data_IF_908671435830
#
_entry.id   IF_908671435830
#
_cell.length_a   1.000
_cell.length_b   1.000
_cell.length_c   1.000
_cell.angle_alpha   90.00
_cell.angle_beta   90.00
_cell.angle_gamma   90.00
#
_symmetry.space_group_name_H-M   'P 1'
#
loop_
_entity.id
_entity.type
_entity.pdbx_description
1 polymer ?
#
# COMPACT_ATOMS: atom_id res chain seq x y z
N UNK A 1 26.13 -1.02 -15.95
CA UNK A 1 24.91 -0.99 -15.06
C UNK A 1 25.21 -0.44 -14.02
N UNK A 2 24.98 0.07 -13.02
CA UNK A 2 24.77 0.47 -11.40
C UNK A 2 23.63 -0.66 -11.15
N UNK A 3 24.51 -1.69 -10.21
CA UNK A 3 23.67 -2.26 -9.54
C UNK A 3 22.22 -1.60 -9.10
N UNK A 4 21.23 -2.11 -8.62
CA UNK A 4 20.02 -1.17 -7.82
C UNK A 4 20.45 -1.97 -7.18
N UNK A 5 20.54 -0.80 -5.42
CA UNK A 5 20.82 -1.84 -4.32
C UNK A 5 19.56 -2.33 -3.93
N UNK A 6 18.78 -3.38 -2.77
CA UNK A 6 17.74 -3.77 -2.55
C UNK A 6 17.07 -2.55 -1.50
N UNK A 7 15.57 -2.72 -1.55
CA UNK A 7 14.79 -1.70 -0.58
C UNK A 7 14.93 -2.01 0.84
N UNK A 8 15.10 -0.92 1.31
CA UNK A 8 14.31 -0.86 2.95
C UNK A 8 13.25 -0.92 2.90
N UNK A 9 12.19 -1.53 3.81
CA UNK A 9 11.05 -1.14 4.64
C UNK A 9 11.43 -0.99 5.87
N UNK A 10 10.92 -0.05 6.69
CA UNK A 10 11.05 0.23 7.70
C UNK A 10 10.55 1.75 7.95
N UNK A 11 9.66 1.25 9.37
CA UNK A 11 8.98 2.16 9.91
C UNK A 11 9.30 3.47 10.67
N UNK A 12 8.92 4.30 10.21
CA UNK A 12 9.28 6.35 10.91
C UNK A 12 10.97 6.46 10.08
N UNK A 13 11.09 5.34 9.74
CA UNK A 13 12.78 5.67 9.66
C UNK A 13 12.95 5.62 7.84
N UNK A 14 13.98 6.95 7.59
CA UNK A 14 14.65 6.64 6.07
C UNK A 14 15.54 6.19 5.73
N UNK A 15 15.92 4.86 6.47
CA UNK A 15 17.56 4.48 6.33
C UNK A 15 17.68 3.65 5.09
N UNK A 16 18.48 3.75 4.28
CA UNK A 16 19.12 3.39 3.49
C UNK A 16 19.64 1.62 3.37
N UNK A 17 19.84 1.05 2.26
CA UNK A 17 20.15 -0.53 2.48
C UNK A 17 21.42 -0.40 2.48
N UNK A 18 22.65 0.87 2.25
CA UNK A 18 24.04 0.85 2.63
C UNK A 18 24.06 0.89 4.05
N UNK A 19 23.23 1.96 4.72
CA UNK A 19 23.18 2.48 5.76
C UNK A 19 23.42 1.01 6.96
N UNK A 20 21.82 0.71 6.49
CA UNK A 20 21.92 -0.36 7.35
C UNK A 20 22.82 -1.75 7.33
N UNK A 21 23.60 -1.97 5.93
CA UNK A 21 24.55 -2.68 5.84
C UNK A 21 25.85 -2.50 6.32
N UNK A 22 26.14 -0.95 6.90
CA UNK A 22 27.04 -0.57 7.62
C UNK A 22 26.94 -0.39 9.14
N UNK A 23 25.90 -0.10 9.74
CA UNK A 23 25.28 -0.14 10.91
C UNK A 23 25.38 -1.28 11.66
N UNK A 24 24.58 -1.96 10.76
CA UNK A 24 23.95 -3.44 11.69
C UNK A 24 24.73 -4.76 10.80
N UNK A 25 26.07 -4.25 10.82
CA UNK A 25 26.63 -5.28 10.01
C UNK A 25 27.41 -6.42 11.48
N UNK A 26 27.41 -7.81 11.14
CA UNK A 26 27.63 -8.47 11.76
C UNK A 26 29.15 -8.56 13.33
N UNK A 27 29.66 -7.77 12.47
CA UNK A 27 30.95 -7.03 13.29
C UNK A 27 30.76 -6.20 14.02
N UNK A 28 30.03 -4.98 14.63
CA UNK A 28 29.54 -4.12 15.30
C UNK A 28 27.97 -4.48 16.11
N UNK A 29 27.66 -6.03 15.62
CA UNK A 29 26.80 -6.48 16.90
C UNK A 29 27.76 -7.11 18.18
N UNK A 30 27.10 -5.96 19.27
CA UNK A 30 27.28 -6.26 20.75
C UNK A 30 26.95 -7.64 20.86
N UNK A 31 27.36 -8.24 22.11
CA UNK A 31 26.53 -9.70 22.49
C UNK A 31 25.42 -9.13 22.64
N UNK A 32 24.11 -10.05 22.57
CA UNK A 32 22.83 -9.89 23.01
C UNK A 32 22.45 -9.97 24.68
N UNK A 33 22.37 -8.28 24.80
CA UNK A 33 21.83 -8.45 26.10
C UNK A 33 20.61 -8.61 25.99
N UNK A 34 19.81 -9.58 26.19
CA UNK A 34 18.50 -9.77 26.28
C UNK A 34 18.75 -8.84 27.70
N UNK A 35 17.95 -8.00 27.97
CA UNK A 35 17.47 -7.38 29.09
C UNK A 35 16.68 -8.90 30.30
N UNK A 36 17.47 -9.10 31.28
CA UNK A 36 16.95 -10.15 32.46
C UNK A 36 15.29 -9.91 32.75
N UNK A 37 15.04 -8.29 32.50
CA UNK A 37 13.63 -7.80 33.08
C UNK A 37 13.16 -7.93 31.85
N UNK A 38 13.21 -7.93 30.82
CA UNK A 38 12.51 -7.82 29.31
C UNK A 38 11.72 -9.26 29.46
N UNK A 39 10.28 -9.04 29.77
CA UNK A 39 8.88 -10.27 29.76
C UNK A 39 9.23 -10.86 28.39
N UNK A 40 9.24 -10.41 27.62
CA UNK A 40 9.03 -10.56 26.27
C UNK A 40 10.33 -10.56 25.26
N UNK A 41 10.40 -12.25 25.13
CA UNK A 41 11.98 -12.40 24.08
C UNK A 41 11.15 -12.11 22.81
N UNK A 42 12.43 -11.50 21.51
CA UNK A 42 11.87 -10.94 20.18
C UNK A 42 12.00 -12.73 19.32
N UNK A 43 13.13 -13.40 19.89
CA UNK A 43 13.56 -15.03 19.00
C UNK A 43 12.68 -15.64 19.84
N UNK A 44 11.82 -15.23 20.73
CA UNK A 44 11.03 -16.51 20.94
C UNK A 44 9.82 -16.42 20.24
N UNK A 45 9.11 -14.85 20.46
CA UNK A 45 8.17 -14.76 19.10
C UNK A 45 7.90 -15.12 17.90
N UNK A 46 9.72 -14.82 17.39
CA UNK A 46 9.96 -15.32 15.86
C UNK A 46 9.95 -16.33 15.82
N UNK A 47 10.21 -17.37 16.57
CA UNK A 47 10.33 -18.67 16.32
C UNK A 47 9.16 -19.49 16.18
N UNK A 48 8.61 -18.78 17.09
CA UNK A 48 6.74 -19.36 17.53
C UNK A 48 5.95 -19.33 16.29
N UNK A 49 5.98 -17.73 15.94
CA UNK A 49 5.91 -17.67 14.56
C UNK A 49 6.15 -18.63 13.23
N UNK A 50 7.27 -18.92 13.20
CA UNK A 50 7.65 -19.18 11.83
C UNK A 50 6.96 -21.18 12.27
N UNK A 51 7.25 -21.32 13.37
CA UNK A 51 6.88 -22.40 14.06
C UNK A 51 5.22 -22.69 13.11
N UNK A 52 4.18 -22.02 13.68
CA UNK A 52 2.91 -21.92 13.16
C UNK A 52 2.62 -21.70 11.63
N UNK A 53 3.52 -21.20 11.03
CA UNK A 53 3.41 -20.55 9.91
C UNK A 53 3.88 -22.13 8.94
N UNK A 54 5.01 -23.09 9.53
CA UNK A 54 5.62 -24.09 9.06
C UNK A 54 4.68 -25.24 9.42
N UNK A 55 3.78 -25.24 10.12
CA UNK A 55 2.52 -26.27 10.70
C UNK A 55 1.45 -26.14 9.91
N UNK A 56 1.11 -25.27 8.62
CA UNK A 56 0.17 -24.91 8.05
C UNK A 56 0.20 -26.00 7.33
N UNK A 57 -0.59 -26.89 6.71
CA UNK A 57 0.04 -27.95 5.69
C UNK A 57 -0.26 -27.27 4.23
N UNK A 58 -1.04 -25.87 3.86
CA UNK A 58 -1.17 -25.37 2.96
C UNK A 58 -0.50 -24.06 2.50
N UNK A 59 0.90 -24.25 3.81
CA UNK A 59 1.79 -22.95 3.46
C UNK A 59 2.77 -23.02 2.31
N UNK A 60 3.03 -22.84 1.39
CA UNK A 60 3.67 -23.77 -0.15
C UNK A 60 5.19 -22.82 -0.20
N UNK A 61 5.41 -21.81 1.22
CA UNK A 61 6.93 -21.04 1.09
C UNK A 61 7.84 -21.39 2.02
N UNK A 62 9.27 -21.81 2.10
CA UNK A 62 10.00 -21.89 2.59
C UNK A 62 10.81 -21.15 3.77
N UNK A 63 9.87 -19.93 4.23
CA UNK A 63 9.91 -19.38 5.63
C UNK A 63 11.52 -19.05 6.00
N UNK A 64 12.55 -19.00 5.22
CA UNK A 64 13.49 -18.24 5.47
C UNK A 64 14.51 -16.66 5.78
N UNK A 65 14.16 -16.11 7.21
CA UNK A 65 14.58 -15.01 7.49
C UNK A 65 15.73 -15.01 8.52
N UNK A 66 16.91 -13.75 7.88
CA UNK A 66 17.74 -13.83 9.12
C UNK A 66 16.98 -12.31 10.09
N UNK A 67 16.82 -12.87 11.37
CA UNK A 67 15.98 -12.55 12.77
C UNK A 67 16.99 -11.67 13.12
N UNK A 68 17.71 -10.36 13.51
CA UNK A 68 18.88 -9.80 14.14
C UNK A 68 18.29 -8.31 14.74
N UNK A 69 18.80 -8.68 15.96
CA UNK A 69 18.82 -6.96 16.50
C UNK A 69 19.98 -5.50 15.76
N UNK A 70 19.22 -4.53 15.46
CA UNK A 70 19.98 -3.22 15.30
C UNK A 70 19.06 -2.04 15.65
N UNK A 71 20.11 -1.53 16.41
CA UNK A 71 19.94 -0.33 17.30
C UNK A 71 19.57 0.84 15.74
N UNK A 72 19.78 1.01 14.54
CA UNK A 72 19.86 1.82 13.83
C UNK A 72 18.78 2.10 13.01
N UNK A 73 17.74 1.06 13.27
CA UNK A 73 16.57 1.03 12.97
C UNK A 73 15.65 1.83 13.57
N UNK A 74 14.73 2.37 13.84
CA UNK A 74 13.77 2.75 14.89
C UNK A 74 12.65 1.77 15.80
N UNK A 75 12.49 1.29 14.75
CA UNK A 75 11.51 -0.30 15.28
C UNK A 75 12.08 -1.59 14.90
N UNK A 76 11.62 -1.89 13.35
CA UNK A 76 11.87 -2.60 12.81
C UNK A 76 12.05 -2.53 11.15
N UNK A 77 12.91 -3.16 10.41
CA UNK A 77 13.04 -3.37 9.00
C UNK A 77 13.44 -4.51 8.50
N UNK A 78 13.05 -4.58 6.77
CA UNK A 78 13.09 -6.00 6.31
C UNK A 78 13.87 -5.35 5.10
N UNK A 79 15.25 -5.83 5.11
CA UNK A 79 15.94 -6.04 3.72
C UNK A 79 16.89 -6.71 2.94
N UNK A 80 17.26 -7.08 2.08
CA UNK A 80 18.36 -8.31 1.82
C UNK A 80 19.79 -7.94 2.68
N UNK A 81 20.48 -9.10 3.16
CA UNK A 81 21.66 -8.30 2.60
C UNK A 81 22.78 -8.74 1.78
N UNK A 82 24.34 -8.85 1.69
CA UNK A 82 25.07 -8.42 0.50
C UNK A 82 25.02 -10.07 -0.17
N UNK A 83 24.29 -11.10 0.48
CA UNK A 83 24.24 -12.41 0.08
C UNK A 83 23.02 -12.48 -0.72
N UNK A 84 22.08 -11.57 -0.60
CA UNK A 84 20.66 -11.80 -1.39
C UNK A 84 19.90 -12.75 -0.62
N UNK A 85 20.23 -12.93 0.95
CA UNK A 85 19.70 -13.53 2.35
C UNK A 85 18.68 -12.47 3.06
N UNK A 86 17.42 -12.93 2.87
CA UNK A 86 16.08 -12.00 3.35
C UNK A 86 16.43 -11.68 5.12
N UNK A 87 16.75 -10.37 5.43
CA UNK A 87 16.71 -9.90 6.79
C UNK A 87 16.11 -9.36 7.01
N UNK A 88 15.65 -9.41 8.56
CA UNK A 88 14.70 -8.58 9.37
C UNK A 88 15.19 -8.47 10.57
N UNK A 89 15.70 -7.07 10.55
CA UNK A 89 16.04 -6.14 11.77
C UNK A 89 15.02 -5.53 12.76
N UNK A 90 15.06 -5.76 13.76
CA UNK A 90 14.22 -5.47 15.28
C UNK A 90 14.92 -4.58 15.92
N UNK A 91 15.00 -3.16 16.52
CA UNK A 91 15.35 -2.41 17.52
C UNK A 91 15.06 -2.89 19.05
N UNK A 92 15.82 -3.26 20.12
CA UNK A 92 15.32 -3.70 21.46
C UNK A 92 15.15 -3.05 21.92
N UNK A 93 15.71 -1.27 22.38
CA UNK A 93 14.67 0.16 22.99
C UNK A 93 13.32 -0.11 22.61
N UNK A 94 12.99 -0.27 21.50
CA UNK A 94 11.70 0.32 20.87
C UNK A 94 10.67 -0.64 21.46
N UNK A 95 11.30 -1.75 21.28
CA UNK A 95 10.56 -3.16 21.56
C UNK A 95 10.05 -3.11 23.25
N UNK A 96 11.24 -2.47 24.09
CA UNK A 96 11.20 -2.29 25.54
C UNK A 96 10.54 -1.32 25.84
N UNK A 97 10.98 -0.19 24.91
CA UNK A 97 9.37 1.17 24.97
C UNK A 97 7.80 0.76 25.08
N UNK A 98 7.32 -0.43 24.64
CA UNK A 98 5.83 -0.75 24.65
C UNK A 98 5.60 -0.94 25.84
N UNK A 99 4.52 -0.64 26.10
CA UNK A 99 3.90 -0.55 27.23
C UNK A 99 2.17 -1.39 27.68
N UNK A 100 2.56 -2.51 28.67
CA UNK A 100 0.77 -2.89 28.77
C UNK A 100 1.54 -4.01 29.64
N UNK A 101 0.75 -4.97 29.84
CA UNK A 101 0.84 -6.58 30.27
C UNK A 101 1.13 -7.19 29.05
N UNK A 102 2.30 -8.40 29.84
CA UNK A 102 3.36 -9.14 29.04
C UNK A 102 2.31 -9.81 27.76
N UNK A 103 1.77 -10.30 27.66
CA UNK A 103 0.40 -10.81 26.80
C UNK A 103 0.34 -10.19 25.72
N UNK A 104 -0.20 -8.78 25.65
CA UNK A 104 -0.28 -7.69 25.09
C UNK A 104 1.23 -7.05 24.14
N UNK A 105 2.18 -7.19 25.29
CA UNK A 105 3.91 -7.00 24.29
C UNK A 105 4.02 -7.81 23.32
N UNK A 106 3.68 -9.36 23.77
CA UNK A 106 3.88 -10.61 22.98
C UNK A 106 3.06 -9.82 21.20
N UNK A 107 1.87 -9.88 21.69
CA UNK A 107 1.26 -9.48 20.30
C UNK A 107 1.99 -8.50 19.44
N UNK A 108 1.99 -7.38 20.00
CA UNK A 108 2.48 -6.20 19.78
C UNK A 108 3.89 -6.74 18.94
N UNK A 109 4.97 -7.27 19.66
CA UNK A 109 6.39 -8.48 18.83
C UNK A 109 5.68 -8.99 18.11
N UNK A 110 5.53 -9.93 17.73
CA UNK A 110 4.23 -10.55 16.89
C UNK A 110 3.66 -10.08 15.58
N UNK A 111 3.09 -9.06 15.85
CA UNK A 111 2.36 -8.05 15.00
C UNK A 111 3.64 -7.32 13.95
N UNK A 112 4.72 -6.87 14.23
CA UNK A 112 5.60 -6.06 14.05
C UNK A 112 6.49 -7.00 12.74
N UNK A 113 7.09 -8.09 13.69
CA UNK A 113 7.90 -9.72 12.95
C UNK A 113 6.79 -9.91 11.50
N UNK A 114 5.47 -10.03 12.30
CA UNK A 114 4.66 -10.67 10.83
C UNK A 114 4.39 -9.63 9.98
N UNK A 115 4.94 -8.13 9.95
CA UNK A 115 4.92 -7.15 9.05
C UNK A 115 5.76 -7.23 7.89
N UNK A 116 7.15 -7.22 8.53
CA UNK A 116 8.56 -7.33 8.05
C UNK A 116 8.74 -8.48 7.13
N UNK A 117 8.08 -9.85 7.47
CA UNK A 117 7.75 -11.20 7.10
C UNK A 117 7.35 -10.83 5.68
N UNK A 118 5.91 -10.21 5.95
CA UNK A 118 5.41 -9.46 4.88
C UNK A 118 5.89 -8.93 3.92
N UNK A 119 7.10 -7.71 4.15
CA UNK A 119 7.29 -7.07 2.91
C UNK A 119 8.09 -8.10 2.38
N UNK A 120 9.08 -9.26 2.85
CA UNK A 120 9.69 -10.29 1.98
C UNK A 120 8.61 -10.64 1.06
N UNK A 121 7.54 -11.75 2.17
CA UNK A 121 6.93 -12.17 1.28
C UNK A 121 6.48 -12.18 -0.04
N UNK A 122 6.05 -10.95 0.32
CA UNK A 122 5.47 -9.90 -1.35
C UNK A 122 6.45 -9.46 -2.37
N UNK A 123 7.76 -9.40 -1.79
CA UNK A 123 9.11 -9.23 -3.13
C UNK A 123 9.49 -7.53 -2.70
N UNK A 124 9.02 -6.86 -1.49
CA UNK A 124 9.25 -5.52 -1.78
C UNK A 124 10.68 -5.25 -1.82
N UNK A 125 11.00 -5.77 -0.63
CA UNK A 125 12.56 -5.87 -1.05
C UNK A 125 14.04 -6.30 -1.66
N UNK A 126 13.10 -6.57 -2.90
CA UNK A 126 14.08 -7.14 -3.92
C UNK A 126 14.56 -6.06 -4.57
N UNK A 127 15.54 -5.90 -4.79
CA UNK A 127 16.63 -5.10 -5.85
C UNK A 127 15.80 -4.72 -7.02
N UNK A 128 14.92 -5.23 -7.84
CA UNK A 128 14.30 -4.97 -8.96
C UNK A 128 12.67 -4.41 -8.91
N UNK A 129 12.83 -4.23 -7.42
CA UNK A 129 11.35 -3.91 -6.89
C UNK A 129 11.51 -2.12 -6.64
N UNK A 130 10.60 -1.47 -7.27
CA UNK A 130 11.24 0.10 -7.69
C UNK A 130 10.86 0.28 -6.57
N UNK A 131 11.71 1.88 -5.84
CA UNK A 131 11.23 2.34 -4.81
C UNK A 131 9.41 3.28 -4.81
N UNK A 132 9.04 3.12 -6.15
CA UNK A 132 7.64 3.60 -6.21
C UNK A 132 7.84 5.04 -5.92
N UNK A 133 6.16 5.17 -6.08
CA UNK A 133 5.72 6.69 -5.58
C UNK A 133 5.55 6.74 -4.23
N UNK A 134 4.71 7.56 -3.63
CA UNK A 134 4.09 7.28 -2.20
C UNK A 134 3.21 6.79 -2.22
N UNK A 135 2.43 6.64 -3.11
CA UNK A 135 0.61 5.86 -3.02
C UNK A 135 1.41 4.35 -3.32
N UNK A 136 2.47 3.96 -4.08
CA UNK A 136 3.29 2.33 -4.33
C UNK A 136 3.73 2.23 -2.94
N UNK A 137 3.89 3.35 -2.32
CA UNK A 137 4.76 2.71 -1.15
C UNK A 137 3.46 2.66 0.18
N UNK A 138 2.80 3.33 0.48
CA UNK A 138 1.65 3.36 0.98
C UNK A 138 0.68 1.58 0.67
N UNK A 139 0.56 1.10 -0.53
CA UNK A 139 0.32 0.18 -0.84
C UNK A 139 1.04 -1.05 0.09
N UNK A 140 2.30 -0.76 -0.44
CA UNK A 140 2.94 -2.26 0.03
C UNK A 140 2.98 -2.42 1.64
N UNK A 141 2.86 -1.01 2.53
CA UNK A 141 2.74 -1.00 4.03
C UNK A 141 1.79 -1.47 4.32
N UNK A 142 0.55 -1.12 3.53
CA UNK A 142 -1.25 -1.40 3.50
C UNK A 142 -1.20 -3.46 3.38
N UNK A 143 -0.62 -3.78 2.14
CA UNK A 143 -0.23 -5.34 2.26
C UNK A 143 0.37 -6.03 3.24
N UNK A 144 1.64 -5.29 3.93
CA UNK A 144 2.32 -6.09 5.35
C UNK A 144 1.25 -6.02 5.80
N UNK A 145 0.74 -5.07 6.84
CA UNK A 145 -0.04 -5.06 8.03
C UNK A 145 -1.67 -5.69 7.58
N UNK A 146 -2.29 -6.00 6.23
CA UNK A 146 -3.29 -7.31 6.26
C UNK A 146 -2.55 -8.36 6.24
N UNK A 147 -1.30 -8.56 5.54
CA UNK A 147 -0.45 -10.17 6.14
C UNK A 147 -0.41 -10.15 7.51
N UNK A 148 -0.06 -9.57 8.23
CA UNK A 148 0.39 -9.03 9.73
C UNK A 148 -1.08 -9.88 10.37
N UNK A 149 -2.17 -9.17 10.19
CA UNK A 149 -3.63 -10.12 10.47
C UNK A 149 -4.00 -11.05 10.10
N UNK A 150 -3.56 -11.38 8.97
CA UNK A 150 -3.40 -13.09 8.49
C UNK A 150 -2.77 -13.98 9.18
N UNK A 151 -1.75 -13.69 9.58
CA UNK A 151 -0.44 -13.71 10.41
C UNK A 151 -1.26 -14.55 11.40
N UNK A 152 -1.75 -13.44 12.44
CA UNK A 152 -1.68 -13.83 13.46
C UNK A 152 -3.40 -14.26 14.14
N UNK A 153 -4.04 -14.90 13.22
CA UNK A 153 -5.25 -15.55 12.62
C UNK A 153 -5.05 -16.97 13.15
N UNK A 154 -3.66 -17.10 12.61
CA UNK A 154 -3.14 -18.46 12.45
C UNK A 154 -3.05 -18.90 14.20
N UNK A 155 -2.53 -18.19 15.07
CA UNK A 155 -2.26 -18.12 16.64
C UNK A 155 -3.85 -18.90 17.32
N UNK A 156 -3.36 -19.94 17.88
CA UNK A 156 -4.70 -20.27 18.59
C UNK A 156 -4.75 -19.55 19.55
N UNK A 157 -6.84 -18.72 19.69
CA UNK A 157 -7.20 -18.31 20.82
C UNK A 157 -7.10 -16.47 20.10
N UNK A 158 -5.95 -16.02 18.95
CA UNK A 158 -5.61 -14.90 18.54
C UNK A 158 -6.81 -14.28 18.36
N UNK A 159 -7.32 -12.90 18.81
CA UNK A 159 -8.13 -12.07 18.30
C UNK A 159 -8.20 -11.07 17.54
N UNK A 160 -8.96 -10.14 16.86
CA UNK A 160 -8.74 -9.61 16.14
C UNK A 160 -8.21 -8.35 16.54
N UNK A 161 -8.42 -8.25 18.23
CA UNK A 161 -7.75 -6.65 19.15
C UNK A 161 -6.37 -7.13 19.03
N UNK A 162 -5.97 -8.44 18.89
CA UNK A 162 -4.45 -8.57 19.76
C UNK A 162 -3.57 -8.38 17.78
N UNK A 163 -4.81 -8.81 16.76
CA UNK A 163 -3.75 -8.29 15.57
C UNK A 163 -3.66 -7.30 15.34
N UNK A 164 -4.08 -6.59 16.38
CA UNK A 164 -4.03 -4.86 15.94
C UNK A 164 -2.66 -4.21 16.76
N UNK A 165 -2.16 -4.70 17.72
CA UNK A 165 -1.22 -4.08 18.89
C UNK A 165 -0.22 -4.06 18.40
N UNK A 166 0.94 -4.44 17.20
CA UNK A 166 1.75 -4.03 17.02
C UNK A 166 1.52 -2.13 16.36
N UNK A 167 0.37 -2.08 15.73
CA UNK A 167 -0.43 -0.61 15.41
C UNK A 167 -0.44 0.30 16.53
N UNK A 168 -0.72 -0.42 17.97
CA UNK A 168 -1.16 0.31 19.07
C UNK A 168 -0.01 0.72 19.88
N UNK A 169 0.71 0.02 20.09
CA UNK A 169 2.39 0.27 20.32
C UNK A 169 2.60 1.43 19.63
N UNK A 170 2.60 1.88 18.36
CA UNK A 170 2.97 3.38 18.26
C UNK A 170 1.95 4.04 18.70
N UNK A 171 3.12 5.33 19.05
CA UNK A 171 2.30 7.05 19.69
C UNK A 171 1.63 7.42 18.76
N UNK A 172 0.10 7.64 18.89
CA UNK A 172 -0.37 8.55 18.16
C UNK A 172 -0.24 10.35 17.94
N UNK A 173 0.24 10.93 19.02
CA UNK A 173 0.80 12.15 19.32
C UNK A 173 2.12 12.16 17.85
N UNK A 174 2.76 11.30 18.11
CA UNK A 174 4.12 11.46 17.27
C UNK A 174 3.90 10.94 15.58
N UNK A 175 2.97 9.72 15.80
CA UNK A 175 2.37 9.58 14.19
C UNK A 175 2.23 10.36 13.26
N UNK A 176 2.96 10.17 12.12
CA UNK A 176 2.48 10.99 10.70
C UNK A 176 2.08 9.70 9.90
N UNK A 177 1.20 9.60 8.81
CA UNK A 177 0.28 10.78 8.61
C UNK A 177 -0.80 10.64 9.68
N UNK A 178 -1.66 11.89 10.35
CA UNK A 178 -2.83 12.01 11.12
C UNK A 178 -3.77 11.87 10.81
N UNK A 179 -3.89 12.18 9.35
CA UNK A 179 -5.32 12.07 8.70
C UNK A 179 -4.94 11.89 7.07
N UNK A 180 -6.12 11.71 6.07
CA UNK A 180 -5.85 11.64 5.19
C UNK A 180 -5.73 12.38 3.94
N UNK A 181 -5.51 14.21 4.89
CA UNK A 181 -4.59 15.03 4.02
C UNK A 181 -3.33 14.88 3.69
N UNK A 182 -2.80 14.97 5.27
CA UNK A 182 -1.28 14.40 5.23
C UNK A 182 -0.89 13.12 4.52
N UNK A 183 -1.52 12.12 4.37
CA UNK A 183 -1.36 10.50 3.99
C UNK A 183 -1.20 10.84 2.77
N UNK A 184 -2.00 12.02 1.66
CA UNK A 184 -1.37 12.16 0.71
C UNK A 184 -0.11 13.00 -0.01
N UNK A 185 0.93 13.30 1.14
CA UNK A 185 2.04 13.52 1.17
C UNK A 185 3.10 12.26 1.92
N UNK A 186 2.19 11.33 2.47
CA UNK A 186 3.55 10.52 3.34
C UNK A 186 3.63 9.25 2.50
N UNK A 187 4.80 8.29 2.74
CA UNK A 187 4.66 7.14 2.05
C UNK A 187 4.55 6.28 2.64
N UNK A 188 3.68 6.90 4.54
CA UNK A 188 3.04 5.59 5.26
C UNK A 188 1.36 5.54 5.06
N UNK A 189 0.77 5.08 5.65
CA UNK A 189 -0.70 5.27 5.46
C UNK A 189 -1.30 5.29 6.68
N UNK A 190 -2.07 6.80 7.49
CA UNK A 190 -2.80 6.70 8.57
C UNK A 190 -2.95 5.67 9.32
N UNK A 191 -2.80 5.56 10.97
CA UNK A 191 -2.85 4.63 11.90
C UNK A 191 -4.28 3.96 11.76
N UNK A 192 -5.62 4.37 10.89
CA UNK A 192 -6.82 4.08 10.99
C UNK A 192 -6.99 3.16 9.69
N UNK A 193 -5.78 3.06 8.72
CA UNK A 193 -5.67 2.96 7.59
C UNK A 193 -5.10 1.50 7.30
N UNK A 194 -4.06 1.82 8.24
CA UNK A 194 -3.26 0.45 8.78
C UNK A 194 -3.86 -0.68 9.70
N UNK A 195 -4.71 -0.31 10.88
CA UNK A 195 -5.44 -0.83 11.43
C UNK A 195 -6.68 -1.80 10.75
N UNK A 196 -6.65 -0.39 9.48
CA UNK A 196 -8.44 -1.36 8.80
C UNK A 196 -7.73 -2.49 8.15
N UNK A 197 -6.74 -2.44 7.26
CA UNK A 197 -5.77 -3.30 6.74
C UNK A 197 -5.65 -4.55 7.83
N UNK A 198 -4.60 -4.66 8.62
CA UNK A 198 -4.76 -5.53 9.52
C UNK A 198 -6.10 -6.59 10.05
N UNK A 199 -6.80 -5.78 10.31
CA UNK A 199 -8.75 -6.01 10.68
C UNK A 199 -9.26 -7.27 9.50
N UNK A 200 -9.05 -6.74 7.89
CA UNK A 200 -9.24 -7.10 6.92
C UNK A 200 -8.51 -8.59 6.91
N UNK A 201 -6.97 -8.25 7.04
CA UNK A 201 -6.20 -9.43 7.00
C UNK A 201 -6.56 -11.15 8.13
N UNK A 202 -7.02 -10.69 9.16
CA UNK A 202 -7.72 -11.14 10.08
C UNK A 202 -8.85 -11.88 9.88
N UNK A 203 -9.87 -11.26 9.46
CA UNK A 203 -11.35 -11.79 9.24
C UNK A 203 -10.66 -12.28 7.65
N UNK A 204 -9.95 -12.83 6.80
CA UNK A 204 -9.71 -13.57 5.60
C UNK A 204 -9.70 -14.54 5.80
N UNK A 205 -8.34 -14.82 6.96
CA UNK A 205 -8.07 -16.04 7.28
C UNK A 205 -9.33 -16.90 7.94
N UNK A 206 -10.11 -16.41 8.28
CA UNK A 206 -12.00 -17.13 8.95
C UNK A 206 -12.26 -17.84 8.20
N UNK A 207 -11.85 -17.78 6.92
CA UNK A 207 -12.42 -18.89 5.89
C UNK A 207 -11.31 -20.05 5.57
N UNK A 208 -11.60 -21.27 6.30
CA UNK A 208 -10.48 -22.53 6.17
C UNK A 208 -9.87 -22.96 4.70
N UNK A 209 -11.12 -22.54 4.02
CA UNK A 209 -10.46 -22.92 2.86
C UNK A 209 -9.74 -22.11 1.79
N UNK A 210 -9.28 -20.79 2.62
CA UNK A 210 -8.40 -19.84 2.10
C UNK A 210 -6.64 -20.22 2.27
N UNK A 211 -6.30 -21.29 1.15
CA UNK A 211 -4.85 -21.30 1.49
C UNK A 211 -3.85 -20.10 1.36
N UNK A 212 -2.64 -20.47 1.90
CA UNK A 212 -1.60 -19.30 1.81
C UNK A 212 -1.31 -19.11 0.73
N UNK A 213 -1.72 -17.77 -0.25
CA UNK A 213 -1.27 -17.66 -1.72
C UNK A 213 -0.81 -16.29 -1.32
N UNK A 214 0.13 -15.91 -2.42
CA UNK A 214 0.81 -14.92 -2.79
C UNK A 214 -0.31 -13.95 -3.73
N UNK A 215 -1.06 -14.51 -4.35
CA UNK A 215 -2.63 -13.46 -5.39
C UNK A 215 -3.51 -12.96 -3.93
N UNK A 216 -3.61 -13.47 -3.39
CA UNK A 216 -4.41 -12.82 -2.16
C UNK A 216 -3.85 -11.77 -1.61
N UNK A 217 -2.22 -11.15 -1.29
CA UNK A 217 -1.67 -10.76 -0.83
C UNK A 217 -1.36 -9.57 -1.73
N UNK A 218 -0.88 -10.01 -3.18
CA UNK A 218 -0.92 -8.82 -4.01
C UNK A 218 -2.04 -7.76 -4.49
N UNK A 219 -2.98 -8.72 -4.13
CA UNK A 219 -4.76 -8.36 -4.01
C UNK A 219 -4.80 -7.43 -2.67
N UNK A 220 -4.21 -7.11 -2.20
CA UNK A 220 -4.80 -5.93 -0.54
C UNK A 220 -5.75 -5.31 -1.35
N UNK A 221 -5.38 -4.26 -2.37
CA UNK A 221 -6.54 -3.30 -2.95
C UNK A 221 -7.50 -3.69 -3.66
N UNK A 222 -7.59 -5.48 -3.56
CA UNK A 222 -8.89 -6.14 -3.42
C UNK A 222 -9.37 -6.82 -2.52
N UNK A 223 -9.10 -6.65 -0.93
CA UNK A 223 -9.61 -7.07 -0.03
C UNK A 223 -10.26 -5.55 0.43
N UNK A 224 -9.34 -4.43 0.54
CA UNK A 224 -10.89 -3.05 1.08
C UNK A 224 -11.73 -3.43 -0.61
N UNK A 225 -10.95 -4.08 -1.64
CA UNK A 225 -12.58 -4.15 -2.22
C UNK A 225 -13.26 -5.08 -2.18
N UNK A 226 -13.04 -6.34 -1.14
CA UNK A 226 -13.57 -7.26 -0.64
C UNK A 226 -15.17 -6.39 0.54
N UNK A 227 -14.33 -5.60 1.46
CA UNK A 227 -15.23 -4.74 2.18
C UNK A 227 -15.78 -3.42 1.25
N UNK A 228 -15.27 -3.27 0.31
CA UNK A 228 -16.11 -2.16 -0.79
C UNK A 228 -17.47 -3.15 -1.80
N UNK A 229 -17.17 -4.63 -1.70
CA UNK A 229 -18.19 -5.04 -2.31
C UNK A 229 -19.80 -5.30 -1.33
N UNK A 230 -19.14 -5.37 -0.10
CA UNK A 230 -20.01 -4.93 0.74
C UNK A 230 -20.82 -3.60 0.70
N UNK A 231 -20.35 -2.75 -0.02
CA UNK A 231 -20.68 -1.04 0.34
C UNK A 231 -20.45 0.11 -1.07
N UNK A 232 -20.20 -0.92 -2.30
CA UNK A 232 -20.57 -0.57 -3.42
C UNK A 232 -19.38 -0.13 -4.32
N UNK A 233 -18.49 -1.35 -5.18
CA UNK A 233 -17.78 -1.16 -6.32
C UNK A 233 -17.01 -2.56 -6.86
N UNK A 234 -16.66 -2.39 -8.07
CA UNK A 234 -17.22 -4.34 -8.70
C UNK A 234 -15.36 -3.81 -9.10
N UNK A 235 -15.18 -5.49 -9.12
CA UNK A 235 -14.35 -6.38 -9.66
C UNK A 235 -13.71 -6.29 -11.32
N UNK A 236 -14.42 -5.42 -11.69
CA UNK A 236 -14.08 -5.36 -13.45
C UNK A 236 -12.80 -4.97 -13.80
N UNK A 237 -12.77 -3.27 -13.07
CA UNK A 237 -11.18 -2.64 -13.52
C UNK A 237 -10.01 -3.21 -13.24
N UNK A 238 -10.37 -3.82 -12.83
CA UNK A 238 -8.67 -4.69 -11.93
C UNK A 238 -8.37 -5.51 -13.54
N UNK A 239 -9.12 -6.41 -14.04
CA UNK A 239 -8.91 -7.21 -15.70
C UNK A 239 -8.35 -6.01 -16.69
N UNK A 240 -9.07 -4.98 -16.83
CA UNK A 240 -9.33 -3.52 -17.63
C UNK A 240 -7.52 -3.48 -16.93
N UNK A 241 -7.50 -3.24 -15.92
CA UNK A 241 -5.61 -2.36 -15.29
C UNK A 241 -4.60 -3.65 -15.38
N UNK A 242 -4.98 -4.70 -15.18
CA UNK A 242 -4.04 -5.38 -15.75
C UNK A 242 -3.38 -5.87 -16.56
N UNK A 243 -4.74 -5.79 -18.27
CA UNK A 243 -4.25 -6.01 -19.65
C UNK A 243 -3.63 -4.69 -19.60
N UNK A 244 -3.74 -3.40 -19.03
CA UNK A 244 -3.42 -2.47 -19.60
C UNK A 244 -1.78 -2.61 -19.07
N UNK A 245 -1.55 -2.93 -17.94
CA UNK A 245 -0.13 -2.96 -17.22
C UNK A 245 1.09 -3.88 -18.06
N UNK A 246 0.44 -5.04 -18.70
CA UNK A 246 1.39 -5.91 -19.52
C UNK A 246 1.20 -5.47 -20.89
N UNK A 247 0.47 -4.32 -21.40
CA UNK A 247 0.56 -3.92 -22.62
C UNK A 247 -0.44 -4.77 -23.79
N UNK A 248 -1.38 -5.27 -22.95
CA UNK A 248 -2.49 -6.09 -23.79
C UNK A 248 -3.58 -4.51 -24.03
N UNK A 249 -3.14 -3.39 -24.55
CA UNK A 249 -4.15 -2.58 -25.12
C UNK A 249 -5.49 -3.06 -25.87
N UNK A 250 -5.18 -3.93 -26.73
CA UNK A 250 -6.63 -5.00 -27.33
C UNK A 250 -7.31 -5.80 -26.34
N UNK A 251 -7.02 -6.16 -25.54
CA UNK A 251 -7.45 -6.97 -24.57
C UNK A 251 -8.46 -6.12 -23.66
N UNK A 252 -7.83 -5.27 -23.16
CA UNK A 252 -8.37 -3.94 -22.17
C UNK A 252 -9.20 -3.61 -22.74
N UNK A 253 -9.11 -3.16 -23.98
CA UNK A 253 -10.07 -2.21 -24.96
C UNK A 253 -11.43 -3.15 -25.04
N UNK A 254 -11.47 -4.39 -25.57
CA UNK A 254 -12.49 -5.40 -25.92
C UNK A 254 -13.23 -5.62 -24.74
N UNK A 255 -12.42 -5.62 -23.39
CA UNK A 255 -13.17 -5.64 -22.36
C UNK A 255 -14.08 -4.25 -21.82
N UNK A 256 -13.37 -3.55 -22.13
CA UNK A 256 -14.11 -2.51 -21.91
C UNK A 256 -15.36 -1.98 -22.80
N UNK A 257 -15.67 -2.52 -24.29
CA UNK A 257 -16.47 -2.35 -24.67
C UNK A 257 -17.58 -3.02 -24.95
N UNK A 258 -17.21 -4.30 -23.70
CA UNK A 258 -18.26 -5.65 -23.79
C UNK A 258 -18.74 -4.66 -22.42
N UNK A 259 -18.03 -4.25 -21.50
CA UNK A 259 -18.45 -3.95 -20.96
C UNK A 259 -19.50 -2.68 -20.70
N UNK A 260 -19.65 -1.41 -21.22
CA UNK A 260 -20.03 -0.64 -22.02
C UNK A 260 -21.28 -0.71 -22.08
N UNK A 261 -21.43 -1.97 -23.00
CA UNK A 261 -23.00 -2.61 -23.94
C UNK A 261 -23.80 -2.84 -22.07
N UNK A 262 -23.53 -2.97 -21.27
CA UNK A 262 -24.34 -3.72 -20.32
C UNK A 262 -25.29 -2.77 -20.03
N UNK A 263 -26.51 -2.50 -19.96
CA UNK A 263 -27.26 -1.65 -19.31
C UNK A 263 -27.15 -1.03 -18.13
N UNK A 264 -26.59 -2.03 -16.92
CA UNK A 264 -26.54 -1.89 -15.62
C UNK A 264 -25.47 -1.69 -14.42
N UNK A 265 -24.32 -1.51 -15.96
CA UNK A 265 -23.29 -0.75 -15.30
C UNK A 265 -23.27 0.54 -14.81
N UNK A 266 -23.09 0.69 -13.68
CA UNK A 266 -23.15 2.33 -13.08
C UNK A 266 -22.16 2.90 -13.51
N UNK A 267 -21.08 2.41 -13.38
CA UNK A 267 -19.75 3.52 -13.67
C UNK A 267 -19.04 3.50 -15.22
N UNK A 268 -19.87 4.10 -16.09
CA UNK A 268 -20.27 3.77 -17.48
C UNK A 268 -18.68 4.93 -17.72
N UNK A 269 -18.63 6.05 -16.68
CA UNK A 269 -17.32 7.29 -16.97
C UNK A 269 -15.98 6.56 -16.76
N UNK A 270 -15.95 5.52 -15.79
CA UNK A 270 -14.63 5.00 -15.72
C UNK A 270 -14.31 4.04 -16.93
N UNK A 271 -15.32 3.46 -17.30
CA UNK A 271 -15.07 2.45 -18.40
C UNK A 271 -14.46 3.53 -20.23
N UNK A 272 -15.06 4.39 -20.28
CA UNK A 272 -14.86 5.43 -21.50
C UNK A 272 -13.52 5.74 -21.04
N UNK A 273 -12.91 6.15 -20.08
CA UNK A 273 -11.62 6.68 -19.75
C UNK A 273 -10.73 5.08 -20.17
N UNK A 274 -11.20 4.38 -19.86
CA UNK A 274 -9.74 3.26 -19.96
C UNK A 274 -10.07 2.92 -21.05
N UNK A 275 -11.39 2.76 -21.91
CA UNK A 275 -11.23 2.75 -23.36
C UNK A 275 -10.50 3.75 -24.10
N UNK A 276 -10.55 4.73 -23.57
CA UNK A 276 -9.88 6.24 -24.15
C UNK A 276 -7.95 5.93 -24.05
N UNK A 277 -7.76 5.69 -23.17
CA UNK A 277 -6.25 4.99 -22.58
C UNK A 277 -5.81 3.96 -23.71
N UNK A 278 -6.83 2.93 -23.61
CA UNK A 278 -6.15 1.97 -24.73
C UNK A 278 -6.26 2.50 -25.98
N UNK A 279 -7.41 3.36 -26.67
CA UNK A 279 -7.19 3.17 -27.84
C UNK A 279 -5.61 4.34 -28.18
N UNK A 280 -5.23 5.12 -27.01
CA UNK A 280 -3.80 6.01 -27.34
C UNK A 280 -3.05 5.13 -27.70
N UNK A 281 -3.10 4.18 -26.54
CA UNK A 281 -1.40 2.97 -26.42
C UNK A 281 -1.78 2.08 -27.82
N UNK A 282 -2.58 2.05 -28.63
CA UNK A 282 -3.33 1.71 -29.82
C UNK A 282 -2.46 2.55 -30.76
N UNK A 283 -2.37 3.77 -30.35
CA UNK A 283 -2.11 4.55 -31.76
C UNK A 283 -3.31 4.91 -32.69
N UNK A 284 -4.62 4.77 -31.78
CA UNK A 284 -6.16 5.09 -32.50
C UNK A 284 -6.17 6.75 -31.75
N UNK A 285 -5.65 7.68 -31.98
CA UNK A 285 -5.79 9.25 -31.12
C UNK A 285 -7.27 9.78 -31.36
N UNK A 286 -7.99 9.48 -32.65
CA UNK A 286 -9.24 10.36 -32.49
C UNK A 286 -10.21 9.31 -31.68
N UNK A 287 -10.06 7.78 -31.71
CA UNK A 287 -10.96 6.90 -30.99
C UNK A 287 -10.61 7.45 -29.51
N UNK A 288 -9.15 7.77 -29.33
CA UNK A 288 -9.06 8.09 -27.79
C UNK A 288 -9.91 9.48 -27.18
N UNK A 289 -9.56 10.13 -28.14
CA UNK A 289 -10.18 11.81 -28.15
C UNK A 289 -11.88 11.64 -27.67
N UNK A 290 -12.46 10.64 -28.70
CA UNK A 290 -14.00 10.41 -28.72
C UNK A 290 -14.37 9.94 -27.52
N UNK A 291 -13.81 8.50 -26.79
CA UNK A 291 -13.80 7.88 -25.61
C UNK A 291 -13.68 9.12 -24.34
N UNK A 292 -12.50 9.74 -24.27
CA UNK A 292 -12.56 10.65 -23.13
C UNK A 292 -13.46 11.49 -23.23
N UNK A 293 -14.09 12.23 -24.52
CA UNK A 293 -15.39 13.28 -24.29
C UNK A 293 -16.22 12.62 -23.43
N UNK A 294 -16.42 11.20 -24.25
CA UNK A 294 -17.77 10.29 -23.55
C UNK A 294 -17.84 10.72 -21.65
N UNK A 295 -16.49 10.09 -21.23
CA UNK A 295 -16.03 9.93 -20.36
C UNK A 295 -15.82 11.03 -19.06
N UNK A 296 -15.60 12.27 -19.78
CA UNK A 296 -15.94 13.84 -19.44
C UNK A 296 -16.97 14.07 -19.15
N UNK A 297 -18.01 13.79 -20.49
CA UNK A 297 -19.71 14.18 -20.22
C UNK A 297 -20.48 13.67 -18.67
N UNK A 298 -19.98 12.00 -18.59
CA UNK A 298 -20.50 11.62 -17.88
C UNK A 298 -20.34 11.92 -16.18
N UNK A 299 -18.46 12.46 -16.64
CA UNK A 299 -18.13 12.62 -14.79
C UNK A 299 -17.80 14.43 -15.18
N UNK A 300 -18.24 15.06 -15.08
CA UNK A 300 -18.78 16.56 -15.86
C UNK A 300 -18.08 17.70 -14.94
N UNK A 301 -17.58 17.10 -13.55
CA UNK A 301 -16.92 17.99 -12.79
C UNK A 301 -15.47 16.94 -12.01
N UNK A 302 -14.99 16.03 -12.39
CA UNK A 302 -14.21 15.64 -12.61
C UNK A 302 -12.88 15.89 -13.17
N UNK A 303 -11.90 16.68 -12.78
CA UNK A 303 -10.94 17.38 -12.98
C UNK A 303 -9.73 16.50 -13.57
N UNK A 304 -9.42 15.76 -13.63
CA UNK A 304 -8.71 14.28 -14.12
C UNK A 304 -9.17 14.01 -15.54
N UNK A 305 -10.07 13.62 -15.54
CA UNK A 305 -11.01 13.62 -16.72
C UNK A 305 -10.72 14.84 -17.32
N UNK A 306 -10.84 16.05 -16.92
CA UNK A 306 -11.07 16.96 -18.07
C UNK A 306 -9.73 17.82 -18.57
N UNK A 307 -8.65 17.16 -17.71
CA UNK A 307 -6.99 17.76 -17.83
C UNK A 307 -6.68 16.61 -18.83
N UNK A 308 -7.12 15.36 -18.95
CA UNK A 308 -6.63 14.12 -19.67
C UNK A 308 -7.45 14.65 -20.81
N UNK A 309 -8.16 14.70 -20.79
CA UNK A 309 -8.86 15.15 -22.42
C UNK A 309 -8.06 16.54 -22.79
N UNK A 310 -8.06 17.60 -22.42
CA UNK A 310 -6.86 18.63 -22.82
C UNK A 310 -5.70 18.14 -23.28
N UNK A 311 -5.37 16.81 -22.74
CA UNK A 311 -4.00 16.44 -23.09
C UNK A 311 -3.75 15.96 -24.35
N UNK A 312 -4.70 15.41 -24.94
CA UNK A 312 -5.51 15.01 -25.91
C UNK A 312 -5.56 15.31 -27.34
N UNK A 313 -6.57 16.63 -26.80
CA UNK A 313 -6.61 17.64 -28.02
C UNK A 313 -5.18 18.68 -28.22
N UNK A 314 -4.28 18.80 -27.29
CA UNK A 314 -3.44 20.04 -27.01
C UNK A 314 -2.35 20.28 -28.73
N UNK A 315 -2.17 18.57 -29.17
CA UNK A 315 -1.14 18.27 -30.34
C UNK A 315 -2.66 18.07 -31.75
N UNK A 316 -3.66 18.18 -31.41
CA UNK A 316 -5.16 17.65 -32.27
C UNK A 316 -5.25 19.05 -33.60
N UNK A 317 -6.17 18.86 -33.91
CA UNK A 317 -6.54 19.91 -35.34
C UNK A 317 -6.85 21.26 -34.53
N UNK A 318 -6.68 22.81 -35.29
CA UNK A 318 -6.96 23.83 -34.96
C UNK A 318 -8.30 24.02 -34.30
N UNK A 319 -9.47 22.85 -34.64
CA UNK A 319 -10.78 23.07 -33.98
C UNK A 319 -10.25 22.24 -32.42
N UNK A 320 -9.55 21.32 -31.93
CA UNK A 320 -9.22 20.56 -31.15
C UNK A 320 -8.57 21.34 -30.14
N UNK A 321 -7.18 22.36 -31.02
CA UNK A 321 -6.57 22.95 -29.86
C UNK A 321 -7.35 24.27 -28.96
N UNK A 322 -8.43 24.54 -29.93
CA UNK A 322 -9.62 25.41 -29.58
C UNK A 322 -10.28 24.98 -28.30
N UNK A 323 -10.42 23.97 -28.18
CA UNK A 323 -11.34 22.94 -27.15
C UNK A 323 -10.48 22.60 -26.77
N UNK A 324 -9.19 22.40 -26.22
CA UNK A 324 -8.53 22.19 -25.35
C UNK A 324 -8.21 23.56 -24.66
N UNK A 325 -8.22 24.98 -24.96
CA UNK A 325 -7.70 26.03 -24.44
C UNK A 325 -8.57 26.47 -23.64
N UNK A 326 -10.16 26.33 -24.22
CA UNK A 326 -11.63 26.36 -23.22
C UNK A 326 -11.60 25.43 -21.90
N UNK A 327 -11.00 24.47 -22.50
CA UNK A 327 -11.10 23.15 -21.28
C UNK A 327 -10.05 23.50 -19.86
N UNK A 328 -8.84 23.98 -20.89
CA UNK A 328 -7.49 24.46 -19.62
C UNK A 328 -8.29 26.15 -19.02
N UNK A 329 -8.73 26.71 -19.44
CA UNK A 329 -9.47 27.94 -18.55
C UNK A 329 -10.24 27.51 -17.98
N UNK A 330 -11.08 26.42 -18.30
CA UNK A 330 -11.56 26.00 -17.36
C UNK A 330 -11.26 25.31 -15.82
N UNK A 331 -10.27 24.74 -16.18
CA UNK A 331 -9.27 23.94 -14.92
C UNK A 331 -8.73 25.31 -14.40
N UNK A 332 -8.21 26.46 -14.69
CA UNK A 332 -7.39 27.22 -14.03
C UNK A 332 -8.57 27.89 -13.36
N UNK A 333 -9.87 28.68 -13.85
CA UNK A 333 -10.86 28.75 -12.98
C UNK A 333 -11.22 28.26 -11.79
N UNK A 334 -11.38 26.76 -11.51
CA UNK A 334 -11.80 25.74 -10.51
C UNK A 334 -10.85 26.03 -10.47
N UNK A 335 -9.71 26.40 -10.37
CA UNK A 335 -8.45 26.11 -9.43
C UNK A 335 -8.22 27.15 -8.46
N UNK A 336 -8.35 28.51 -8.99
CA UNK A 336 -8.63 30.07 -8.30
C UNK A 336 -9.93 29.61 -7.27
N UNK A 337 -10.85 29.24 -7.84
CA UNK A 337 -12.08 29.23 -6.83
C UNK A 337 -12.17 28.13 -5.86
N UNK A 338 -11.02 27.17 -5.82
CA UNK A 338 -10.37 26.26 -4.87
C UNK A 338 -9.76 26.67 -3.72
N UNK A 339 -8.76 28.03 -4.41
CA UNK A 339 -8.08 28.34 -3.33
C UNK A 339 -8.75 29.65 -2.43
N UNK A 340 -9.65 30.16 -3.26
CA UNK A 340 -10.44 31.13 -2.89
C UNK A 340 -11.22 30.99 -1.50
N UNK A 341 -11.99 28.79 -1.90
CA UNK A 341 -12.59 28.68 -0.73
C UNK A 341 -11.71 27.87 0.47
N UNK A 342 -10.72 27.66 0.08
CA UNK A 342 -9.73 27.86 1.22
C UNK A 342 -8.91 28.34 1.98
N UNK A 343 -8.74 29.64 1.19
CA UNK A 343 -8.87 30.47 2.38
C UNK A 343 -10.24 31.44 3.08
N UNK A 344 -10.98 31.26 2.48
CA UNK A 344 -12.34 31.49 3.28
C UNK A 344 -12.68 30.35 4.35
N UNK A 345 -12.34 28.97 4.29
CA UNK A 345 -12.73 28.25 5.36
C UNK A 345 -11.21 28.44 6.44
N UNK A 346 -9.96 29.00 5.94
CA UNK A 346 -8.81 29.41 7.08
C UNK A 346 -9.72 30.34 7.62
N UNK A 347 -9.99 31.45 7.18
CA UNK A 347 -10.20 32.55 7.87
C UNK A 347 -11.52 32.82 8.46
N UNK A 348 -12.63 31.68 8.24
CA UNK A 348 -13.33 31.24 9.78
C UNK A 348 -13.08 30.42 10.59
N UNK A 349 -12.23 29.68 10.74
CA UNK A 349 -11.29 29.11 11.65
C UNK A 349 -10.48 29.79 12.06
N UNK A 350 -9.84 30.82 12.13
CA UNK A 350 -9.29 32.01 12.79
C UNK A 350 -9.83 32.94 13.43
N UNK A 351 -11.22 33.17 13.69
CA UNK A 351 -12.24 33.67 14.32
C UNK A 351 -12.89 33.05 15.65
N UNK A 352 -12.07 31.86 15.91
CA UNK A 352 -12.62 30.58 17.26
C UNK A 352 -11.91 31.03 17.73
N UNK A 353 -10.43 31.65 18.47
CA UNK A 353 -9.56 31.76 19.37
C UNK A 353 -10.13 32.79 20.07
#
# INVERSE_FOLDING_TARGET
MKKQDPMVCSFNCSNTYEELQKRCSATLQTKITIDPLASVNPFTEFDNMIATLKADPANPYPLSYTFRQCEATCNAASTLDRSSREVIYYNQAFLDGIKGPDTKVRWAVRCIIAHEIGHHFMGHTLPSTPAGDSNTRRKRERRADFFTGFVISRFPGATEQDAIEGILSLDPQSYRPRDAAEEKFSIYPTLQNRIAAVKEGFKAANNPKDPLRIDMFKKIDSVARIQMARNGRSSIYHVIDFKMSMGDFTGAKQLTEELLLKPDFSDKGQLWEYKSIADQQLGNLAEAIESQRKATELNKNNMDKLERLQLLLDNGSPAQKLESSEIKKRLESRQIQQKIDTKKLKQKTGRIQ
#
